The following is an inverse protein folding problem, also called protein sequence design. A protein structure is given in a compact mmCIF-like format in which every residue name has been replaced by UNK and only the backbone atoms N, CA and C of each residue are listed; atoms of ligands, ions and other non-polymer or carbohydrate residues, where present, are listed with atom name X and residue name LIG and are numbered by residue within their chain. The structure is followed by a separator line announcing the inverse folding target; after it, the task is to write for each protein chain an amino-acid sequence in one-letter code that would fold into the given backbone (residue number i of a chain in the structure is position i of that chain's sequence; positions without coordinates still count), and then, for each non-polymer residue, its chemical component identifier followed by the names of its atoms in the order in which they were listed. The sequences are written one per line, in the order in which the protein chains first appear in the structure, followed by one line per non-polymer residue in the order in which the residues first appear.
data_IF_768972877892
#
_entry.id   IF_768972877892
#
_cell.length_a   1.000
_cell.length_b   1.000
_cell.length_c   1.000
_cell.angle_alpha   90.00
_cell.angle_beta   90.00
_cell.angle_gamma   90.00
#
_symmetry.space_group_name_H-M   'P 1'
#
loop_
_entity.id
_entity.type
_entity.pdbx_description
1 polymer ?
#
# COMPACT_ATOMS: atom_id res chain seq x y z
N UNK A 1 -4.58 -2.03 -8.92
CA UNK A 1 -4.00 -3.58 -8.78
C UNK A 1 -3.32 -3.53 -10.12
N UNK A 2 -2.23 -3.49 -9.99
CA UNK A 2 -1.43 -4.76 -11.04
C UNK A 2 -0.99 -5.48 -11.19
N UNK A 3 -1.73 -6.46 -11.62
CA UNK A 3 -1.48 -7.84 -11.48
C UNK A 3 -0.31 -8.84 -12.13
N UNK A 4 0.22 -9.05 -11.61
CA UNK A 4 1.61 -9.94 -11.90
C UNK A 4 1.25 -10.45 -13.49
N UNK A 5 2.23 -9.81 -14.51
CA UNK A 5 1.87 -10.65 -16.08
C UNK A 5 1.71 -9.29 -16.96
N UNK A 6 1.23 -8.32 -16.58
CA UNK A 6 1.04 -7.09 -17.00
C UNK A 6 2.35 -6.26 -17.77
N UNK A 7 2.48 -6.32 -19.02
CA UNK A 7 4.45 -5.59 -19.26
C UNK A 7 4.04 -4.29 -19.67
N UNK A 8 3.53 -3.17 -18.34
CA UNK A 8 3.32 -2.27 -18.88
C UNK A 8 4.75 -1.23 -18.53
N UNK A 9 6.05 -2.17 -17.88
CA UNK A 9 7.02 -1.27 -17.40
C UNK A 9 7.99 -1.48 -19.18
N UNK A 10 7.98 -0.27 -19.90
CA UNK A 10 9.19 0.11 -20.69
C UNK A 10 10.75 -0.61 -19.84
N UNK A 11 11.64 -0.74 -20.38
CA UNK A 11 13.07 -1.36 -19.98
C UNK A 11 13.65 0.09 -19.50
N UNK A 12 13.56 1.26 -19.73
CA UNK A 12 14.09 2.22 -19.50
C UNK A 12 13.10 2.99 -18.03
N UNK A 13 12.11 2.35 -17.90
CA UNK A 13 11.05 2.84 -16.44
C UNK A 13 11.66 1.29 -15.40
N UNK A 14 11.76 0.27 -15.95
CA UNK A 14 12.67 -0.82 -15.05
C UNK A 14 14.08 -0.29 -14.07
N UNK A 15 14.53 0.43 -14.92
CA UNK A 15 15.94 1.27 -14.57
C UNK A 15 15.90 1.77 -13.71
N UNK A 16 15.05 3.08 -14.01
CA UNK A 16 14.54 3.97 -13.33
C UNK A 16 13.94 3.83 -11.67
N UNK A 17 12.98 2.76 -11.94
CA UNK A 17 12.59 2.18 -10.79
C UNK A 17 13.61 1.10 -9.66
N UNK A 18 14.63 0.54 -10.47
CA UNK A 18 15.49 0.04 -9.81
C UNK A 18 16.91 1.31 -9.03
N UNK A 19 17.05 2.50 -9.54
CA UNK A 19 17.07 3.56 -8.95
C UNK A 19 16.50 4.13 -7.85
N UNK A 20 15.15 4.05 -8.39
CA UNK A 20 14.54 5.04 -7.72
C UNK A 20 13.70 6.56 -8.14
N UNK A 21 14.40 6.60 -9.07
CA UNK A 21 14.29 8.02 -9.95
C UNK A 21 13.08 8.17 -10.09
N UNK A 22 11.88 6.96 -10.76
CA UNK A 22 10.86 7.43 -10.78
C UNK A 22 10.09 8.17 -9.92
N UNK A 23 10.24 8.27 -8.18
CA UNK A 23 10.59 9.22 -7.40
C UNK A 23 10.88 10.73 -7.58
N UNK A 24 11.49 10.78 -8.17
CA UNK A 24 12.27 12.43 -8.45
C UNK A 24 11.31 13.54 -8.72
N UNK A 25 10.17 13.43 -9.50
CA UNK A 25 8.95 14.26 -9.98
C UNK A 25 8.15 14.38 -8.53
N UNK A 26 7.53 13.92 -7.78
CA UNK A 26 7.40 13.47 -6.34
C UNK A 26 8.29 14.66 -5.66
N UNK A 27 9.59 14.67 -5.61
CA UNK A 27 10.43 15.57 -4.73
C UNK A 27 9.88 16.87 -5.49
N UNK A 28 9.36 17.21 -6.48
CA UNK A 28 9.31 18.68 -7.09
C UNK A 28 7.89 18.87 -6.68
N UNK A 29 7.09 17.90 -6.39
CA UNK A 29 5.54 18.41 -6.06
C UNK A 29 6.13 18.59 -4.62
N UNK A 30 6.48 17.86 -3.54
CA UNK A 30 7.14 18.39 -2.10
C UNK A 30 7.40 19.61 -2.32
N UNK A 31 8.63 19.95 -2.79
CA UNK A 31 8.83 21.16 -2.87
C UNK A 31 8.50 22.69 -3.57
N UNK A 32 7.13 22.22 -4.27
CA UNK A 32 6.13 23.21 -4.47
C UNK A 32 4.54 23.22 -3.72
N UNK A 33 5.10 22.34 -2.66
CA UNK A 33 4.26 22.00 -1.54
C UNK A 33 2.47 21.52 -1.71
N UNK A 34 2.56 20.76 -3.35
CA UNK A 34 1.93 19.76 -3.48
C UNK A 34 1.40 18.18 -2.83
N UNK A 35 2.66 17.76 -2.52
CA UNK A 35 2.87 16.55 -1.44
C UNK A 35 4.02 16.85 -0.65
N UNK A 36 3.86 15.61 0.80
CA UNK A 36 4.73 15.98 1.81
C UNK A 36 5.67 14.95 0.88
N UNK A 37 6.72 14.90 2.20
CA UNK A 37 7.47 13.35 1.88
C UNK A 37 7.20 12.23 2.79
N UNK A 38 6.23 12.49 3.64
CA UNK A 38 5.36 11.68 4.41
C UNK A 38 3.87 11.66 4.45
N UNK A 39 3.40 11.13 4.29
CA UNK A 39 1.73 10.94 4.21
C UNK A 39 1.11 9.65 3.42
N UNK A 40 -0.13 9.52 3.19
CA UNK A 40 -0.65 8.43 2.58
C UNK A 40 0.02 8.40 1.34
N UNK A 41 -0.10 7.27 0.31
CA UNK A 41 -0.13 7.18 -1.02
C UNK A 41 -1.36 7.98 -2.05
N UNK A 42 -1.24 8.63 -2.80
CA UNK A 42 -2.55 8.83 -3.80
C UNK A 42 -2.85 7.33 -4.13
N UNK A 43 -4.27 7.60 -3.68
CA UNK A 43 -4.81 5.73 -4.21
C UNK A 43 -5.61 6.26 -5.66
N UNK A 44 -5.83 5.22 -6.08
CA UNK A 44 -6.68 4.97 -7.47
C UNK A 44 -7.82 5.88 -7.51
N UNK A 45 -8.45 6.52 -8.82
CA UNK A 45 -9.72 6.76 -8.52
C UNK A 45 -10.76 5.69 -8.09
N UNK A 46 -11.55 6.06 -7.05
CA UNK A 46 -12.81 5.05 -6.80
C UNK A 46 -12.54 4.11 -5.12
N UNK A 47 -11.49 4.41 -4.90
CA UNK A 47 -10.94 3.68 -3.51
C UNK A 47 -11.33 5.02 -2.53
N UNK A 48 -10.43 6.31 -2.45
CA UNK A 48 -10.91 7.35 -1.69
C UNK A 48 -12.25 8.31 -1.60
N UNK A 49 -13.12 8.06 -2.82
CA UNK A 49 -14.18 8.40 -3.12
C UNK A 49 -15.37 7.43 -2.29
N UNK A 50 -14.98 5.92 -1.99
CA UNK A 50 -16.07 5.47 -1.02
C UNK A 50 -15.99 5.77 0.44
N UNK A 51 -14.99 6.01 0.22
CA UNK A 51 -14.66 6.23 2.19
C UNK A 51 -15.38 6.88 2.61
N UNK A 52 -16.32 6.66 3.91
CA UNK A 52 -17.27 7.14 5.04
C UNK A 52 -16.78 7.68 5.90
N UNK A 53 -17.21 8.64 6.84
CA UNK A 53 -17.48 8.79 8.14
C UNK A 53 -15.96 9.51 8.41
N UNK A 54 -15.38 8.28 9.67
CA UNK A 54 -13.82 8.93 10.28
C UNK A 54 -12.83 8.76 9.13
N UNK A 55 -13.52 7.50 7.97
CA UNK A 55 -11.85 6.85 7.25
C UNK A 55 -11.83 8.18 6.24
N UNK A 56 -12.89 8.82 5.69
CA UNK A 56 -12.54 10.15 5.26
C UNK A 56 -11.35 11.11 5.87
N UNK A 57 -11.19 11.07 6.67
CA UNK A 57 -10.24 11.88 7.77
C UNK A 57 -8.86 11.43 6.88
N UNK A 58 -8.50 10.87 6.42
CA UNK A 58 -7.41 10.66 6.23
C UNK A 58 -7.09 11.35 4.42
N UNK A 59 -8.19 11.54 3.90
CA UNK A 59 -8.05 12.52 2.93
C UNK A 59 -7.81 13.74 3.20
N UNK A 60 -7.80 14.40 4.21
CA UNK A 60 -7.14 15.95 5.23
C UNK A 60 -5.52 15.71 5.07
N UNK A 61 -4.87 14.69 4.73
CA UNK A 61 -3.49 14.43 4.59
C UNK A 61 -3.14 14.67 3.55
N UNK A 62 -1.87 15.52 3.09
CA UNK A 62 -1.31 15.48 1.87
C UNK A 62 -0.72 14.13 1.58
N UNK A 63 -1.21 14.02 0.27
CA UNK A 63 -0.20 12.70 -0.59
C UNK A 63 1.31 12.60 -0.12
N UNK A 64 1.93 11.62 0.23
CA UNK A 64 3.32 11.53 0.22
C UNK A 64 4.37 10.68 -0.50
N UNK A 65 5.20 10.77 -0.53
CA UNK A 65 6.29 9.96 -1.31
C UNK A 65 6.56 8.68 -0.59
N UNK A 66 6.02 8.62 0.68
CA UNK A 66 6.61 7.41 1.71
C UNK A 66 5.65 7.89 2.62
N UNK A 67 5.49 6.48 3.17
CA UNK A 67 4.75 6.65 4.11
C UNK A 67 4.00 5.29 5.19
N UNK A 68 3.56 5.05 6.22
CA UNK A 68 3.72 4.08 7.33
C UNK A 68 2.95 2.69 6.24
N UNK A 69 1.92 3.24 5.46
CA UNK A 69 1.17 2.35 4.46
C UNK A 69 2.18 1.62 3.66
N UNK A 70 2.79 2.67 3.20
CA UNK A 70 3.85 2.30 1.38
C UNK A 70 5.36 1.99 2.69
N UNK A 71 5.16 1.65 3.80
CA UNK A 71 6.52 0.78 4.09
C UNK A 71 5.92 -0.67 4.74
N UNK A 72 4.59 -0.60 5.30
CA UNK A 72 4.12 -1.67 5.25
C UNK A 72 3.91 -2.78 4.06
N UNK A 73 3.25 -2.18 2.84
CA UNK A 73 3.04 -2.55 2.07
C UNK A 73 3.67 -2.58 0.58
N UNK A 74 4.93 -2.34 1.14
CA UNK A 74 6.29 -2.37 -0.11
C UNK A 74 6.21 -3.15 -1.11
N UNK A 75 6.12 -4.73 -0.73
CA UNK A 75 5.45 -5.87 -1.23
C UNK A 75 4.74 -6.31 -1.75
N UNK A 76 3.56 -5.33 -1.86
CA UNK A 76 2.38 -5.22 -2.24
C UNK A 76 1.87 -6.95 -3.31
N UNK A 77 2.91 -6.34 -4.26
CA UNK A 77 2.79 -7.25 -5.49
C UNK A 77 2.85 -8.65 -5.17
N UNK A 78 3.85 -9.21 -4.27
CA UNK A 78 4.31 -10.44 -3.55
C UNK A 78 3.30 -10.72 -3.14
N UNK A 79 2.58 -10.05 -2.10
CA UNK A 79 1.96 -10.53 -1.22
C UNK A 79 0.87 -11.01 -1.79
N UNK A 80 0.33 -10.42 -2.50
CA UNK A 80 -1.80 -10.40 -3.48
C UNK A 80 -1.19 -11.75 -3.86
N UNK A 81 0.46 -11.76 -4.85
CA UNK A 81 0.42 -12.85 -5.73
C UNK A 81 0.79 -14.25 -4.84
N UNK A 82 1.07 -14.25 -3.87
CA UNK A 82 1.37 -15.48 -2.46
C UNK A 82 -0.04 -15.84 -2.01
N UNK A 83 -0.99 -15.07 -1.62
CA UNK A 83 -2.26 -15.21 -1.29
C UNK A 83 -2.69 -15.74 -2.44
N UNK A 84 -2.79 -15.40 -3.85
CA UNK A 84 -3.38 -16.34 -4.80
C UNK A 84 -2.81 -17.38 -5.06
N UNK A 85 -1.97 -17.73 -4.74
CA UNK A 85 -1.17 -18.75 -4.65
C UNK A 85 -2.05 -20.14 -4.20
N UNK A 86 -1.74 -19.28 -2.52
CA UNK A 86 -2.21 -20.28 -1.29
C UNK A 86 -4.20 -20.43 -1.53
N UNK A 87 -4.41 -19.50 -1.53
CA UNK A 87 -5.61 -20.02 -2.42
C UNK A 87 -6.23 -20.95 -2.97
N UNK A 88 -5.39 -20.89 -4.34
CA UNK A 88 -5.25 -21.96 -5.23
C UNK A 88 -4.83 -23.52 -5.30
N UNK A 89 -3.93 -23.51 -3.59
CA UNK A 89 -3.45 -24.76 -3.21
C UNK A 89 -4.30 -25.06 -2.22
N UNK A 90 -5.31 -24.90 -1.99
CA UNK A 90 -6.31 -24.80 -0.85
C UNK A 90 -6.06 -24.78 -0.07
N UNK A 91 -5.10 -23.92 0.91
CA UNK A 91 -4.76 -23.69 1.94
C UNK A 91 -5.45 -23.79 3.54
N UNK A 92 -5.64 -24.25 4.55
CA UNK A 92 -6.36 -24.46 4.93
C UNK A 92 -6.35 -23.41 6.24
N UNK A 93 -5.50 -22.54 6.56
CA UNK A 93 -5.55 -21.18 7.44
C UNK A 93 -6.68 -20.39 6.62
N UNK A 94 -6.36 -20.03 5.14
CA UNK A 94 -7.39 -19.33 4.20
C UNK A 94 -8.97 -19.78 4.07
N UNK A 95 -9.01 -20.51 4.07
CA UNK A 95 -10.01 -21.38 4.15
C UNK A 95 -10.66 -21.03 5.52
N UNK A 96 -10.28 -21.68 6.76
CA UNK A 96 -10.57 -20.97 8.13
C UNK A 96 -11.05 -19.57 7.99
N UNK A 97 -10.09 -18.75 7.54
CA UNK A 97 -9.87 -17.46 8.25
C UNK A 97 -11.35 -16.46 7.22
N UNK A 98 -11.02 -17.16 5.99
CA UNK A 98 -12.39 -16.26 5.06
C UNK A 98 -13.40 -17.69 4.42
N UNK A 99 -13.79 -18.40 5.60
CA UNK A 99 -14.90 -19.74 5.08
C UNK A 99 -15.88 -18.76 4.68
N UNK A 100 -16.82 -17.28 4.41
CA UNK A 100 -17.51 -16.89 4.02
C UNK A 100 -17.88 -16.42 2.66
N UNK A 101 -16.07 -16.55 1.88
CA UNK A 101 -16.09 -15.86 0.59
C UNK A 101 -15.68 -17.57 -0.21
N UNK A 102 -16.75 -17.77 -1.17
CA UNK A 102 -16.33 -18.71 -2.34
C UNK A 102 -15.45 -17.81 -3.13
N UNK A 103 -14.16 -19.37 -2.95
CA UNK A 103 -12.56 -18.21 -3.87
C UNK A 103 -12.98 -19.66 -5.17
N UNK A 104 -13.54 -20.60 -5.22
CA UNK A 104 -13.30 -21.83 -6.18
C UNK A 104 -14.26 -21.14 -7.68
N UNK A 105 -14.75 -20.22 -7.63
CA UNK A 105 -15.17 -19.86 -8.58
C UNK A 105 -14.72 -18.54 -9.03
N UNK A 106 -13.68 -18.11 -8.75
CA UNK A 106 -13.33 -16.91 -8.93
C UNK A 106 -11.84 -17.31 -9.71
N UNK A 107 -11.35 -15.87 -10.66
CA UNK A 107 -10.37 -15.90 -10.97
C UNK A 107 -8.99 -15.58 -10.30
N UNK A 108 -7.73 -15.65 -10.85
CA UNK A 108 -6.28 -14.79 -10.15
C UNK A 108 -7.24 -13.52 -9.94
N UNK A 109 -7.19 -13.16 -11.11
CA UNK A 109 -7.42 -11.37 -11.03
C UNK A 109 -8.54 -10.95 -9.64
N UNK A 110 -9.78 -11.88 -9.89
CA UNK A 110 -10.90 -11.32 -9.26
C UNK A 110 -10.00 -11.60 -7.41
N UNK A 111 -9.35 -13.14 -7.17
CA UNK A 111 -9.27 -13.15 -6.07
C UNK A 111 -8.24 -12.07 -5.55
N UNK A 112 -6.86 -11.62 -6.53
CA UNK A 112 -6.50 -10.55 -6.17
C UNK A 112 -6.96 -9.27 -6.05
N UNK A 113 -8.15 -8.76 -6.50
CA UNK A 113 -9.23 -7.19 -6.23
C UNK A 113 -9.81 -7.90 -5.21
N UNK A 114 -10.59 -8.59 -4.71
CA UNK A 114 -10.97 -9.18 -3.42
C UNK A 114 -9.94 -8.89 -2.03
N UNK A 115 -8.69 -9.60 -2.22
CA UNK A 115 -7.68 -9.74 -0.91
C UNK A 115 -7.45 -8.05 -0.96
N UNK A 116 -7.18 -7.00 -2.00
CA UNK A 116 -6.90 -5.84 -1.74
C UNK A 116 -7.87 -5.09 -1.34
N UNK A 117 -8.83 -5.51 -2.13
CA UNK A 117 -10.39 -4.33 -1.11
C UNK A 117 -10.59 -4.94 0.28
N UNK A 118 -10.48 -6.34 0.35
CA UNK A 118 -10.97 -6.37 1.94
C UNK A 118 -9.92 -6.58 2.72
N UNK A 119 -8.73 -7.00 2.72
CA UNK A 119 -7.60 -6.67 3.31
C UNK A 119 -6.95 -5.99 3.81
N UNK A 120 -6.23 -5.51 2.27
CA UNK A 120 -5.25 -4.43 2.26
C UNK A 120 -5.62 -3.12 2.65
N UNK A 121 -6.53 -2.45 1.58
CA UNK A 121 -6.72 -1.50 1.19
C UNK A 121 -7.51 -0.82 2.77
N UNK A 122 -8.02 -1.24 3.85
CA UNK A 122 -8.97 -1.33 5.10
C UNK A 122 -7.99 -0.85 5.92
N UNK A 123 -6.74 -1.89 5.90
CA UNK A 123 -5.46 -2.15 7.20
C UNK A 123 -4.57 -0.48 6.30
N UNK A 124 -4.52 -0.50 5.13
CA UNK A 124 -3.91 1.12 4.96
C UNK A 124 -4.58 2.15 5.32
N UNK A 125 -6.14 2.39 5.19
CA UNK A 125 -6.82 3.65 5.86
C UNK A 125 -6.81 3.52 7.19
N UNK A 126 -6.51 2.40 8.20
CA UNK A 126 -6.51 2.18 9.54
C UNK A 126 -4.88 2.58 10.01
N UNK A 127 -4.12 2.69 9.19
CA UNK A 127 -2.57 2.68 9.57
C UNK A 127 -2.67 4.19 9.36
N UNK A 128 -3.43 5.01 8.06
CA UNK A 128 -3.08 6.44 7.75
C UNK A 128 -3.78 7.04 8.79
N UNK A 129 -5.07 6.84 9.45
CA UNK A 129 -5.36 7.29 10.04
C UNK A 129 -5.00 7.43 11.58
N UNK A 130 -4.17 6.11 11.79
CA UNK A 130 -3.37 6.18 12.93
C UNK A 130 -2.62 7.09 12.81
N UNK A 131 -1.46 7.59 11.48
CA UNK A 131 -0.61 8.50 11.32
C UNK A 131 -1.01 10.02 11.40
N UNK A 132 -2.28 9.81 11.28
CA UNK A 132 -3.10 11.12 11.32
C UNK A 132 -3.03 11.59 12.64
N UNK A 133 -3.75 10.85 13.52
CA UNK A 133 -4.19 11.31 14.91
C UNK A 133 -2.52 11.09 15.94
N UNK A 134 -1.52 10.51 15.63
CA UNK A 134 -0.76 10.07 16.09
C UNK A 134 0.48 11.13 15.23
N UNK A 135 0.43 12.10 14.70
CA UNK A 135 1.54 12.54 14.25
C UNK A 135 3.10 12.52 14.61
N UNK A 136 4.13 12.56 14.22
CA UNK A 136 5.37 12.59 15.29
C UNK A 136 6.52 13.18 14.14
N UNK A 137 7.31 14.29 14.18
CA UNK A 137 7.84 14.29 13.25
C UNK A 137 9.31 13.57 13.13
N UNK A 138 9.56 12.68 14.51
CA UNK A 138 10.67 12.00 14.67
C UNK A 138 10.12 10.86 13.86
N UNK A 139 9.13 10.83 14.22
CA UNK A 139 8.61 9.17 12.71
C UNK A 139 8.46 9.07 11.59
N UNK A 140 8.53 10.29 11.69
CA UNK A 140 8.64 10.96 9.71
C UNK A 140 9.69 10.68 9.57
N UNK A 141 10.73 11.43 9.94
CA UNK A 141 12.38 11.03 9.62
C UNK A 141 12.78 9.80 9.88
N UNK A 142 12.16 8.96 10.82
CA UNK A 142 12.36 7.20 10.74
C UNK A 142 12.14 6.52 9.55
N UNK A 143 10.61 7.01 9.09
CA UNK A 143 10.18 6.41 8.04
C UNK A 143 10.59 7.03 6.88
N UNK A 144 10.94 7.77 6.59
CA UNK A 144 12.11 8.10 5.37
C UNK A 144 13.11 7.65 5.17
N UNK A 145 14.37 7.44 6.22
CA UNK A 145 15.58 6.54 6.61
C UNK A 145 15.22 4.89 6.28
N UNK A 146 14.10 4.75 7.01
CA UNK A 146 13.41 3.03 6.90
C UNK A 146 13.18 2.99 5.12
N UNK A 147 12.71 3.78 4.66
CA UNK A 147 12.10 3.95 3.08
C UNK A 147 13.39 3.13 2.34
N UNK A 148 14.75 4.43 2.58
CA UNK A 148 15.81 4.44 1.89
C UNK A 148 16.21 3.41 1.80
N UNK A 149 16.71 3.04 3.27
CA UNK A 149 17.46 1.95 3.82
C UNK A 149 16.73 0.41 3.61
N UNK A 150 15.44 0.30 2.81
CA UNK A 150 14.91 -0.93 2.55
C UNK A 150 14.35 -1.41 3.47
N UNK A 151 14.08 -0.75 4.79
CA UNK A 151 14.23 -1.74 6.09
C UNK A 151 12.67 -1.35 7.16
N UNK A 152 12.46 -2.09 7.54
CA UNK A 152 10.96 -2.07 8.40
C UNK A 152 11.07 -1.64 9.63
N UNK A 153 10.08 -0.53 10.01
CA UNK A 153 9.98 -0.95 12.10
C UNK A 153 8.84 -0.79 12.74
N UNK A 154 9.00 -0.61 13.55
CA UNK A 154 7.82 -1.17 15.03
C UNK A 154 7.15 0.32 14.95
N UNK A 155 5.69 0.70 14.19
CA UNK A 155 4.45 1.36 14.22
C UNK A 155 3.17 0.82 14.93
N UNK A 156 3.04 1.47 15.88
CA UNK A 156 1.83 0.85 16.88
C UNK A 156 1.73 -0.54 17.06
N UNK A 157 2.91 -1.14 17.65
CA UNK A 157 3.11 -2.48 18.17
C UNK A 157 2.78 -3.32 16.95
N UNK A 158 3.07 -2.94 15.78
CA UNK A 158 3.45 -3.87 14.28
C UNK A 158 4.38 -3.81 13.36
N UNK A 159 5.17 -4.37 13.12
CA UNK A 159 6.60 -3.47 12.08
C UNK A 159 5.77 -3.02 10.69
N UNK A 160 6.05 -1.96 10.04
CA UNK A 160 5.79 -1.46 8.99
C UNK A 160 7.02 -1.07 7.83
#
# INVERSE_FOLDING_TARGET
VSVAGENRITPLGAKLRKYKLDELPGLWDVFIGKMSFVGPRPDVPGYADKLQGEDRDVLKLRPGITGPASLKYRDEEEMIADFVSKVKLGDNDIKEKYSEVDFTSKTDTEIAVWYNDNVIYPDKVRINLYYQRNYSFVKDIKMIICTILGKRMLYNGEYI
#
